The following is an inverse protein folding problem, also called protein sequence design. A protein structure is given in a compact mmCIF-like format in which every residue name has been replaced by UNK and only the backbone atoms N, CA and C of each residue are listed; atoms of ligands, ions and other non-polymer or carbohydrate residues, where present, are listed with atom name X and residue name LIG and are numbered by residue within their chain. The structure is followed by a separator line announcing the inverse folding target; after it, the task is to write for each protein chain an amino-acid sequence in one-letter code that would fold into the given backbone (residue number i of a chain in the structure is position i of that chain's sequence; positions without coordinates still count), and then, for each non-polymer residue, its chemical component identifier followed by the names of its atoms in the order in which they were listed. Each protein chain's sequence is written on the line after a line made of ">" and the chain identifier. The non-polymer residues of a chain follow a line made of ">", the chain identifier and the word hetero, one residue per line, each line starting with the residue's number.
data_IF_698848440347
#
_entry.id   IF_698848440347
#
_cell.length_a   1.000
_cell.length_b   1.000
_cell.length_c   1.000
_cell.angle_alpha   90.00
_cell.angle_beta   90.00
_cell.angle_gamma   90.00
#
_symmetry.space_group_name_H-M   'P 1'
#
loop_
_entity.id
_entity.type
_entity.pdbx_description
1 polymer ?
#
# COMPACT_ATOMS: atom_id res chain seq x y z
N UNK A 1 -1.23 -15.84 -15.75
CA UNK A 1 -2.03 -16.21 -14.36
C UNK A 1 -1.96 -14.54 -13.68
N UNK A 2 -3.41 -13.94 -13.89
CA UNK A 2 -3.38 -12.48 -13.66
C UNK A 2 -4.43 -12.46 -12.62
N UNK A 3 -4.27 -11.14 -11.44
CA UNK A 3 -5.31 -10.93 -10.22
C UNK A 3 -6.45 -10.83 -10.99
N UNK A 4 -7.27 -11.89 -11.02
CA UNK A 4 -8.79 -11.56 -11.57
C UNK A 4 -9.42 -10.28 -11.08
N UNK A 5 -9.13 -9.44 -9.94
CA UNK A 5 -8.77 -8.11 -9.50
C UNK A 5 -8.30 -6.76 -10.66
N UNK A 6 -7.71 -7.03 -12.07
CA UNK A 6 -8.03 -6.13 -12.65
C UNK A 6 -9.11 -6.14 -13.85
N UNK A 7 -9.83 -7.00 -13.20
CA UNK A 7 -11.12 -6.69 -13.96
C UNK A 7 -12.27 -5.64 -12.73
N UNK A 8 -11.49 -4.87 -12.17
CA UNK A 8 -12.00 -3.75 -11.25
C UNK A 8 -11.81 -2.79 -11.88
N UNK A 9 -10.77 -2.58 -13.57
CA UNK A 9 -11.07 -1.51 -14.18
C UNK A 9 -12.30 -1.43 -15.66
N UNK A 10 -13.16 -1.54 -15.37
CA UNK A 10 -14.51 -1.70 -16.30
C UNK A 10 -16.03 -0.94 -15.82
N UNK A 11 -16.06 -0.47 -14.37
CA UNK A 11 -17.28 0.08 -14.29
C UNK A 11 -16.73 1.98 -14.38
N UNK A 12 -15.76 2.39 -14.52
CA UNK A 12 -15.38 3.70 -14.64
C UNK A 12 -15.59 4.41 -16.39
N UNK A 13 -15.58 3.29 -17.09
CA UNK A 13 -15.50 3.40 -18.46
C UNK A 13 -16.84 3.96 -19.21
N UNK A 14 -17.80 4.15 -18.04
CA UNK A 14 -19.22 4.57 -18.22
C UNK A 14 -19.60 5.95 -17.93
N UNK A 15 -18.84 6.44 -17.46
CA UNK A 15 -18.67 8.24 -16.65
C UNK A 15 -17.72 9.07 -17.04
N UNK A 16 -17.52 8.81 -18.48
CA UNK A 16 -16.71 10.13 -19.20
C UNK A 16 -18.25 11.24 -19.28
N UNK A 17 -18.03 11.93 -18.88
CA UNK A 17 -17.79 13.60 -19.37
C UNK A 17 -18.21 14.57 -18.77
N UNK A 18 -17.66 15.64 -18.29
CA UNK A 18 -17.54 17.07 -18.37
C UNK A 18 -17.05 18.10 -17.17
N UNK A 19 -17.14 17.11 -15.67
CA UNK A 19 -17.07 17.81 -14.47
C UNK A 19 -15.42 18.17 -14.21
N UNK A 20 -14.87 16.60 -14.39
CA UNK A 20 -13.76 16.36 -13.88
C UNK A 20 -12.39 16.48 -14.42
N UNK A 21 -12.46 17.30 -15.36
CA UNK A 21 -11.53 17.51 -16.50
C UNK A 21 -10.62 18.76 -15.66
N UNK A 22 -11.28 19.63 -15.41
CA UNK A 22 -10.88 20.67 -15.14
C UNK A 22 -10.26 20.76 -13.60
N UNK A 23 -10.14 19.98 -12.49
CA UNK A 23 -9.84 19.39 -11.49
C UNK A 23 -8.59 19.23 -11.46
N UNK A 24 -8.50 18.25 -12.68
CA UNK A 24 -7.33 17.48 -12.67
C UNK A 24 -6.29 18.15 -13.24
N UNK A 25 -5.78 19.12 -13.87
CA UNK A 25 -5.54 19.71 -14.29
C UNK A 25 -4.29 21.23 -14.06
N UNK A 26 -5.44 21.70 -12.49
CA UNK A 26 -4.72 22.04 -11.50
C UNK A 26 -3.98 21.31 -10.22
N UNK A 27 -3.33 20.06 -10.85
CA UNK A 27 -2.41 19.22 -9.90
C UNK A 27 -3.17 18.65 -8.56
N UNK A 28 -4.13 18.48 -8.64
CA UNK A 28 -5.46 18.29 -7.25
C UNK A 28 -5.63 16.49 -7.20
N UNK A 29 -5.70 15.71 -8.48
CA UNK A 29 -6.00 14.59 -8.72
C UNK A 29 -5.03 13.55 -7.49
N UNK A 30 -5.51 13.38 -6.35
CA UNK A 30 -5.51 12.89 -5.81
C UNK A 30 -6.28 10.85 -5.89
N UNK A 31 -5.85 9.83 -5.80
CA UNK A 31 -6.51 8.62 -5.93
C UNK A 31 -7.88 8.47 -5.04
N UNK A 32 -8.87 7.93 -5.86
CA UNK A 32 -10.39 8.46 -4.95
C UNK A 32 -9.89 6.97 -3.44
N UNK A 33 -10.55 7.32 -2.40
CA UNK A 33 -10.88 6.29 -1.52
C UNK A 33 -10.90 4.68 -1.87
N UNK A 34 -11.20 4.69 -2.29
CA UNK A 34 -11.72 2.98 -2.97
C UNK A 34 -10.77 2.71 -3.32
N UNK A 35 -9.91 3.38 -5.01
CA UNK A 35 -8.44 2.97 -5.19
C UNK A 35 -7.55 2.81 -4.22
N UNK A 36 -7.53 3.88 -3.20
CA UNK A 36 -6.11 3.73 -2.06
C UNK A 36 -6.70 2.54 -1.13
N UNK A 37 -7.71 2.13 -1.14
CA UNK A 37 -7.80 0.78 0.34
C UNK A 37 -8.27 -0.21 -0.88
N UNK A 38 -8.59 -0.21 -1.61
CA UNK A 38 -8.48 -1.67 -2.96
C UNK A 38 -7.32 -2.50 -2.46
N UNK A 39 -5.91 -2.23 -2.00
CA UNK A 39 -4.67 -3.26 -2.14
C UNK A 39 -4.72 -3.43 -1.09
N UNK A 40 -5.07 -2.94 0.06
CA UNK A 40 -5.12 -3.20 2.01
C UNK A 40 -6.41 -4.31 1.68
N UNK A 41 -7.60 -3.99 1.48
CA UNK A 41 -8.77 -4.91 1.20
C UNK A 41 -8.40 -6.09 0.81
N UNK A 42 -8.25 -6.28 -0.22
CA UNK A 42 -7.60 -7.41 -1.22
C UNK A 42 -6.29 -8.47 0.06
N UNK A 43 -5.60 -7.61 0.49
CA UNK A 43 -4.20 -8.54 1.18
C UNK A 43 -4.93 -8.66 2.32
N UNK A 44 -5.52 -7.91 2.88
CA UNK A 44 -6.54 -9.01 3.93
C UNK A 44 -7.97 -9.81 3.69
N UNK A 45 -8.23 -9.81 2.68
CA UNK A 45 -9.06 -10.73 2.97
C UNK A 45 -9.22 -11.81 2.06
N UNK A 46 -8.34 -11.75 0.95
CA UNK A 46 -8.13 -12.75 -0.17
C UNK A 46 -7.66 -14.02 0.27
N UNK A 47 -8.83 -15.12 0.15
CA UNK A 47 -8.61 -16.49 1.16
C UNK A 47 -7.42 -17.48 -0.34
N UNK A 48 -6.73 -16.61 -1.17
CA UNK A 48 -5.30 -17.01 -1.41
C UNK A 48 -4.48 -16.35 -1.28
N UNK A 49 -4.37 -15.23 -0.23
CA UNK A 49 -3.85 -15.19 0.72
C UNK A 49 -3.45 -15.78 2.03
N UNK A 50 -3.96 -16.55 2.33
CA UNK A 50 -4.42 -17.20 3.85
C UNK A 50 -3.02 -18.11 4.11
N UNK A 51 -2.10 -17.88 5.18
CA UNK A 51 -1.05 -18.28 5.38
C UNK A 51 -0.13 -18.11 4.42
N UNK A 52 0.04 -17.23 3.51
CA UNK A 52 0.84 -16.59 2.92
C UNK A 52 1.69 -14.99 3.42
N UNK A 53 2.91 -14.79 3.87
CA UNK A 53 3.78 -13.72 4.44
C UNK A 53 4.76 -13.02 3.18
N UNK A 54 4.95 -11.65 4.07
CA UNK A 54 6.26 -11.18 3.26
C UNK A 54 6.80 -10.86 2.09
N UNK A 55 5.23 -10.75 1.32
CA UNK A 55 4.74 -10.08 0.38
C UNK A 55 4.79 -8.99 -0.19
N UNK A 56 5.09 -7.96 -1.34
CA UNK A 56 4.94 -6.43 -1.41
C UNK A 56 3.97 -6.81 -2.50
N UNK A 57 2.81 -5.57 -2.31
CA UNK A 57 1.79 -5.98 -3.30
C UNK A 57 1.86 -4.54 -3.66
N UNK A 58 1.49 -4.15 -5.09
CA UNK A 58 0.83 -2.91 -5.29
C UNK A 58 -0.27 -2.96 -6.76
N UNK A 59 -1.19 -2.05 -6.41
CA UNK A 59 -2.33 -2.28 -7.14
C UNK A 59 -2.65 -3.70 -7.21
N UNK A 60 -3.32 -3.97 -6.06
CA UNK A 60 -3.98 -5.37 -5.88
C UNK A 60 -2.73 -6.67 -6.95
N UNK A 61 -1.68 -6.38 -6.86
CA UNK A 61 -0.93 -7.39 -7.89
C UNK A 61 0.38 -7.25 -6.95
N UNK A 62 0.85 -9.01 -6.67
CA UNK A 62 2.35 -8.75 -6.64
C UNK A 62 3.30 -8.15 -7.12
N UNK A 63 4.71 -7.45 -6.48
CA UNK A 63 5.19 -6.93 -7.16
C UNK A 63 6.87 -7.28 -6.36
N UNK A 64 7.98 -6.93 -6.93
CA UNK A 64 8.75 -6.88 -6.31
C UNK A 64 9.69 -6.24 -5.81
N UNK A 65 9.40 -5.71 -4.07
CA UNK A 65 10.02 -4.23 -3.54
C UNK A 65 11.43 -3.98 -4.35
N UNK A 66 12.00 -2.50 -3.94
CA UNK A 66 12.75 -1.91 -4.02
C UNK A 66 14.10 -2.98 -3.65
N UNK A 67 15.55 -3.01 -4.14
CA UNK A 67 16.44 -3.32 -3.53
C UNK A 67 16.65 -2.97 -2.18
N UNK A 68 16.88 -1.62 -2.14
CA UNK A 68 17.08 -1.21 -0.16
C UNK A 68 16.25 -2.03 0.31
N UNK A 69 14.66 -1.75 -0.03
CA UNK A 69 13.65 -3.10 1.03
C UNK A 69 14.27 -4.51 1.23
N UNK A 70 15.04 -5.27 0.56
CA UNK A 70 15.24 -6.41 0.33
C UNK A 70 16.38 -6.61 1.10
N UNK A 71 17.24 -5.90 1.61
CA UNK A 71 18.53 -5.71 2.42
C UNK A 71 18.06 -6.06 3.98
N UNK A 72 18.12 -7.53 4.12
CA UNK A 72 17.71 -7.92 5.77
C UNK A 72 18.97 -7.31 6.63
N UNK A 73 20.03 -6.68 6.59
CA UNK A 73 21.03 -6.30 7.14
C UNK A 73 21.07 -4.97 7.76
N UNK A 74 20.28 -3.93 6.82
CA UNK A 74 19.42 -2.96 7.24
C UNK A 74 18.37 -2.64 7.69
N UNK A 75 16.86 -3.43 7.45
CA UNK A 75 16.22 -3.88 8.12
C UNK A 75 16.41 -4.12 9.59
N UNK A 76 17.33 -4.85 10.18
CA UNK A 76 17.79 -5.65 11.38
C UNK A 76 18.22 -4.39 12.28
N UNK A 77 19.41 -3.53 11.14
CA UNK A 77 19.82 -2.30 11.75
C UNK A 77 18.21 -1.53 12.41
N UNK A 78 17.88 -0.83 11.38
CA UNK A 78 16.40 -0.43 11.29
C UNK A 78 15.44 -0.36 12.41
N UNK A 79 15.37 -1.96 12.89
CA UNK A 79 14.53 -2.65 13.64
C UNK A 79 15.30 -1.82 15.30
N UNK A 80 16.32 -2.51 15.53
CA UNK A 80 17.04 -2.04 16.43
C UNK A 80 17.04 -0.52 17.43
N UNK A 81 17.39 0.06 15.95
CA UNK A 81 17.02 1.96 16.20
C UNK A 81 15.86 2.19 16.82
N UNK A 82 14.85 1.68 15.97
CA UNK A 82 13.50 2.00 16.22
C UNK A 82 12.73 1.31 17.71
N UNK A 83 12.97 0.08 18.20
CA UNK A 83 13.27 -0.60 19.03
C UNK A 83 13.86 0.56 20.25
N UNK A 84 15.13 0.78 20.36
CA UNK A 84 16.16 2.08 20.87
C UNK A 84 15.00 3.39 21.29
N UNK A 85 14.67 3.63 20.22
CA UNK A 85 14.14 4.93 20.04
C UNK A 85 12.30 5.03 20.70
N UNK A 86 11.48 3.78 20.63
CA UNK A 86 10.72 4.09 21.46
C UNK A 86 10.64 3.51 22.93
N UNK A 87 11.96 3.01 23.65
CA UNK A 87 12.32 2.39 24.72
C UNK A 87 12.68 3.65 25.36
N UNK A 88 13.69 4.61 24.79
CA UNK A 88 13.70 6.26 25.08
C UNK A 88 13.15 6.76 25.31
N UNK A 89 12.37 7.22 24.46
CA UNK A 89 10.65 8.06 24.87
C UNK A 89 9.70 7.29 25.70
N UNK A 90 9.35 5.69 25.43
CA UNK A 90 8.27 5.07 26.39
C UNK A 90 8.94 5.31 27.89
N UNK A 91 10.30 5.09 28.48
CA UNK A 91 10.61 5.39 29.51
C UNK A 91 10.64 6.42 30.20
N UNK A 92 10.56 7.38 29.26
CA UNK A 92 10.66 9.02 29.23
C UNK A 92 9.20 9.62 30.04
N UNK A 93 8.58 8.61 29.60
CA UNK A 93 7.19 9.52 30.16
C UNK A 93 6.29 8.71 31.01
N UNK A 94 7.40 7.76 31.70
CA UNK A 94 6.94 7.24 33.37
C UNK A 94 7.59 7.63 34.36
N UNK A 95 7.97 9.03 34.23
CA UNK A 95 7.96 9.85 35.85
C UNK A 95 7.23 11.04 35.95
#
# INVERSE_FOLDING_TARGET
>A
MTCPLTKAESVDDKLNKTGERLLTELGILRMSQQQGAATTVYCATAAELEGLGGMYFNNCCRCLPSQQAQDSASAAALWELSHRLIQERAGSQAK
#
